data_IF_653987346428
#
_entry.id   IF_653987346428
#
_cell.length_a   1.000
_cell.length_b   1.000
_cell.length_c   1.000
_cell.angle_alpha   90.00
_cell.angle_beta   90.00
_cell.angle_gamma   90.00
#
_symmetry.space_group_name_H-M   'P 1'
#
loop_
_entity.id
_entity.type
_entity.pdbx_description
1 polymer ?
#
# COMPACT_ATOMS: atom_id res chain seq x y z
N UNK A 1 22.13 -3.40 -2.56
CA UNK A 1 21.00 -4.10 -2.97
C UNK A 1 19.57 -3.98 -2.06
N UNK A 2 18.60 -3.70 -2.19
CA UNK A 2 17.03 -3.88 -2.00
C UNK A 2 16.25 -5.17 -2.18
N UNK A 3 15.84 -6.13 -0.99
CA UNK A 3 15.21 -7.29 -1.11
C UNK A 3 14.02 -6.60 -0.78
N UNK A 4 12.48 -6.39 -1.30
CA UNK A 4 11.57 -6.29 -0.52
C UNK A 4 10.82 -7.97 -0.33
N UNK A 5 10.26 -8.03 0.77
CA UNK A 5 9.95 -9.08 1.32
C UNK A 5 10.77 -10.13 1.72
N UNK A 6 11.97 -9.96 2.01
CA UNK A 6 12.77 -10.76 2.20
C UNK A 6 12.43 -12.12 3.23
N UNK A 7 11.95 -12.31 3.53
CA UNK A 7 11.07 -13.30 4.39
C UNK A 7 10.65 -14.51 3.33
N UNK A 8 10.42 -14.14 1.79
CA UNK A 8 10.07 -15.22 0.84
C UNK A 8 11.55 -15.80 0.40
N UNK A 9 12.40 -15.56 1.29
CA UNK A 9 14.10 -16.19 0.66
C UNK A 9 14.08 -17.33 1.05
N UNK A 10 13.64 -17.51 2.51
CA UNK A 10 13.51 -18.79 3.42
C UNK A 10 12.44 -19.36 3.30
N UNK A 11 11.95 -20.60 2.99
CA UNK A 11 10.35 -20.85 3.62
C UNK A 11 10.63 -22.40 3.71
N UNK A 12 10.61 -22.87 5.54
CA UNK A 12 10.49 -23.94 6.01
C UNK A 12 9.86 -25.20 5.35
N UNK A 13 8.90 -24.76 4.97
CA UNK A 13 7.47 -25.69 4.96
C UNK A 13 8.04 -26.55 2.76
N UNK A 14 9.50 -26.04 2.23
CA UNK A 14 9.55 -26.46 1.15
C UNK A 14 11.44 -26.68 0.96
N UNK A 15 11.05 -28.04 1.40
CA UNK A 15 12.50 -28.73 1.07
C UNK A 15 12.82 -29.00 0.02
N UNK A 16 12.16 -28.67 -1.26
CA UNK A 16 12.83 -28.38 -2.48
C UNK A 16 13.71 -26.83 -3.06
N UNK A 17 13.45 -26.28 -1.99
CA UNK A 17 13.46 -24.77 -1.99
C UNK A 17 15.66 -24.74 -1.59
N UNK A 18 16.22 -23.88 -2.69
CA UNK A 18 17.55 -23.28 -2.53
C UNK A 18 17.49 -21.97 -1.47
N UNK A 19 16.40 -21.61 -1.19
CA UNK A 19 15.98 -20.67 -0.12
C UNK A 19 17.58 -20.40 0.42
N UNK A 20 17.75 -21.39 1.59
CA UNK A 20 19.36 -21.76 2.46
C UNK A 20 20.48 -21.38 1.66
N UNK A 21 20.54 -21.59 0.88
CA UNK A 21 21.99 -21.56 0.19
C UNK A 21 21.56 -20.21 -0.41
N UNK A 22 20.89 -19.94 -0.89
CA UNK A 22 20.60 -18.39 -1.32
C UNK A 22 21.18 -16.98 0.02
N UNK A 23 20.59 -17.61 1.20
CA UNK A 23 20.66 -16.78 2.65
C UNK A 23 22.11 -16.97 2.80
N UNK A 24 22.75 -17.77 3.06
CA UNK A 24 24.26 -18.42 3.05
C UNK A 24 25.10 -17.75 2.68
N UNK A 25 25.29 -17.78 1.09
CA UNK A 25 25.81 -16.81 0.22
C UNK A 25 25.85 -15.17 0.36
N UNK A 26 24.16 -14.82 0.70
CA UNK A 26 23.69 -13.31 1.07
C UNK A 26 24.87 -13.35 2.34
N UNK A 27 24.63 -13.60 3.45
CA UNK A 27 25.67 -13.39 4.96
C UNK A 27 26.81 -13.16 4.62
N UNK A 28 27.25 -14.38 3.63
CA UNK A 28 29.19 -14.40 3.65
C UNK A 28 29.28 -13.50 2.39
N UNK A 29 28.73 -12.47 1.20
CA UNK A 29 28.37 -11.19 0.96
C UNK A 29 28.94 -9.71 1.84
N UNK A 30 27.79 -9.91 2.67
CA UNK A 30 27.69 -8.99 3.78
C UNK A 30 28.47 -9.15 4.62
N UNK A 31 29.69 -10.27 5.30
CA UNK A 31 30.75 -10.44 5.91
C UNK A 31 31.60 -9.70 4.97
N UNK A 32 31.69 -10.11 3.59
CA UNK A 32 33.68 -9.89 3.02
C UNK A 32 33.48 -8.87 2.33
N UNK A 33 32.08 -8.78 1.66
CA UNK A 33 32.21 -7.03 1.05
C UNK A 33 31.79 -6.11 1.46
N UNK A 34 31.79 -5.56 2.58
CA UNK A 34 31.18 -4.71 3.58
C UNK A 34 31.70 -3.36 2.78
N UNK A 35 32.51 -3.03 2.41
CA UNK A 35 33.37 -1.49 1.66
C UNK A 35 32.21 -1.66 0.40
N UNK A 36 31.36 -2.15 -0.20
CA UNK A 36 31.33 -2.28 -1.49
C UNK A 36 29.90 -2.75 -1.78
N UNK A 37 29.07 -2.88 -0.55
CA UNK A 37 27.68 -3.86 -0.73
C UNK A 37 26.91 -3.03 0.46
N UNK A 38 25.91 -2.63 0.42
CA UNK A 38 24.95 -2.20 1.50
C UNK A 38 23.75 -2.92 0.94
N UNK A 39 23.02 -4.04 1.75
CA UNK A 39 21.98 -5.11 1.61
C UNK A 39 20.71 -3.85 2.55
N UNK A 40 19.54 -3.40 1.78
CA UNK A 40 18.43 -3.38 2.75
C UNK A 40 17.27 -4.62 2.10
N UNK A 41 16.95 -4.83 3.60
CA UNK A 41 15.68 -6.06 3.38
C UNK A 41 14.23 -5.36 4.17
N UNK A 42 13.65 -5.45 3.54
CA UNK A 42 11.97 -5.06 3.97
C UNK A 42 11.50 -6.02 4.32
N UNK A 43 10.16 -5.22 4.76
CA UNK A 43 8.81 -6.46 4.63
C UNK A 43 8.28 -5.93 6.10
N UNK A 44 7.12 -6.95 6.15
CA UNK A 44 6.48 -6.78 7.34
C UNK A 44 6.52 -6.88 8.52
N UNK A 45 6.71 -6.27 9.65
CA UNK A 45 7.37 -6.67 10.86
C UNK A 45 7.35 -7.97 11.54
N UNK A 46 6.04 -8.71 11.77
CA UNK A 46 6.12 -10.04 12.27
C UNK A 46 6.57 -11.03 11.50
N UNK A 47 6.45 -11.05 9.93
CA UNK A 47 7.39 -11.76 9.17
C UNK A 47 8.94 -11.40 9.19
N UNK A 48 9.42 -10.45 9.32
CA UNK A 48 10.63 -10.07 9.47
C UNK A 48 11.40 -10.92 10.50
N UNK A 49 10.63 -10.48 11.72
CA UNK A 49 10.50 -11.02 13.13
C UNK A 49 10.53 -12.93 13.24
N UNK A 50 10.25 -13.26 12.15
CA UNK A 50 9.86 -14.87 12.39
C UNK A 50 11.61 -15.26 11.63
N UNK A 51 11.42 -14.49 10.19
CA UNK A 51 12.80 -14.87 9.23
C UNK A 51 14.33 -14.41 10.13
N UNK A 52 14.47 -13.66 10.83
CA UNK A 52 15.52 -13.58 11.51
C UNK A 52 15.62 -14.28 13.07
N UNK A 53 14.70 -15.11 13.37
CA UNK A 53 14.77 -16.14 14.13
C UNK A 53 15.03 -17.44 13.62
N UNK A 54 14.54 -17.68 12.62
CA UNK A 54 14.64 -18.60 11.56
C UNK A 54 15.97 -19.14 10.59
N UNK A 55 16.54 -18.39 10.85
CA UNK A 55 18.11 -17.79 9.72
C UNK A 55 18.99 -17.25 11.14
N UNK A 56 20.01 -18.17 11.58
CA UNK A 56 21.30 -17.87 12.48
C UNK A 56 21.91 -17.27 11.86
N UNK A 57 22.45 -15.97 12.92
CA UNK A 57 23.32 -15.18 12.50
C UNK A 57 23.67 -14.35 11.18
N UNK A 58 21.72 -13.62 10.37
CA UNK A 58 21.38 -12.63 10.29
C UNK A 58 20.93 -11.51 10.64
N UNK A 59 20.58 -11.75 12.07
CA UNK A 59 20.33 -10.77 13.03
C UNK A 59 21.74 -10.06 13.34
N UNK A 60 22.93 -11.13 13.77
CA UNK A 60 24.45 -10.37 14.01
C UNK A 60 24.84 -9.43 13.06
N UNK A 61 24.23 -9.46 11.99
CA UNK A 61 24.92 -8.48 10.14
C UNK A 61 24.23 -7.51 10.21
N UNK A 62 22.61 -7.51 10.71
CA UNK A 62 22.02 -6.02 10.31
C UNK A 62 22.29 -5.18 11.37
N UNK A 63 23.15 -4.12 11.05
CA UNK A 63 23.50 -3.15 12.05
C UNK A 63 22.28 -1.96 12.69
N UNK A 64 21.31 -2.10 11.42
CA UNK A 64 20.22 -1.04 11.81
C UNK A 64 18.58 -1.60 11.35
N UNK A 65 17.96 -1.49 12.51
CA UNK A 65 16.16 -1.52 12.55
C UNK A 65 15.89 -0.49 12.70
N UNK A 66 15.10 -0.18 11.12
CA UNK A 66 14.23 0.98 11.12
C UNK A 66 12.27 0.49 10.72
N UNK A 67 11.93 0.69 12.11
CA UNK A 67 10.61 0.71 11.83
C UNK A 67 9.86 1.48 11.52
N UNK A 68 9.43 1.30 10.79
CA UNK A 68 8.16 1.96 9.49
C UNK A 68 6.58 1.92 10.04
N UNK A 69 6.28 2.97 11.13
CA UNK A 69 4.87 2.53 11.42
C UNK A 69 3.78 3.32 11.03
N UNK A 70 2.54 2.78 10.36
CA UNK A 70 1.59 3.27 9.69
C UNK A 70 1.19 4.62 9.79
N UNK A 71 0.68 5.31 8.78
CA UNK A 71 0.66 6.84 9.14
C UNK A 71 -0.60 7.33 9.96
N UNK A 72 -0.75 8.12 10.24
CA UNK A 72 -1.75 8.93 10.83
C UNK A 72 -2.85 9.11 9.64
N UNK A 73 -4.21 9.49 10.22
CA UNK A 73 -5.39 10.31 9.47
C UNK A 73 -4.81 11.20 8.75
N UNK A 74 -3.79 11.81 9.45
CA UNK A 74 -3.53 13.52 9.13
C UNK A 74 -2.49 13.39 7.64
N UNK A 75 -1.52 12.15 8.07
CA UNK A 75 -0.20 12.18 7.44
C UNK A 75 -1.39 11.63 5.50
N UNK A 76 -1.88 10.81 5.84
CA UNK A 76 -2.40 9.80 5.02
C UNK A 76 -3.21 10.61 4.20
N UNK A 77 -3.96 11.88 4.45
CA UNK A 77 -4.63 13.70 3.74
C UNK A 77 -3.76 14.03 3.24
N UNK A 78 -2.61 14.01 3.81
CA UNK A 78 -0.89 15.06 3.12
C UNK A 78 -0.67 14.22 1.91
N UNK A 79 -0.62 12.66 2.05
CA UNK A 79 -0.19 11.74 0.82
C UNK A 79 -1.47 12.15 -0.06
N UNK A 80 -2.65 12.26 0.13
CA UNK A 80 -3.98 12.19 -0.62
C UNK A 80 -3.90 13.52 -1.64
N UNK A 81 -3.14 14.61 -0.91
CA UNK A 81 -2.68 16.15 -1.28
C UNK A 81 -1.86 16.10 -2.68
N UNK A 82 -0.98 15.27 -1.88
CA UNK A 82 0.72 15.03 -3.15
C UNK A 82 -0.20 14.27 -4.68
N UNK A 83 -0.84 13.04 -3.94
CA UNK A 83 -1.16 12.62 -5.13
C UNK A 83 -2.10 13.42 -6.09
N UNK A 84 -2.92 13.95 -5.56
CA UNK A 84 -4.13 14.53 -6.24
C UNK A 84 -3.42 15.83 -7.09
N UNK A 85 -2.64 16.57 -6.64
CA UNK A 85 -2.04 17.67 -7.00
C UNK A 85 -0.99 17.30 -7.99
N UNK A 86 -0.45 15.84 -7.68
CA UNK A 86 0.28 15.46 -9.35
C UNK A 86 -0.56 15.23 -10.28
N UNK A 87 -1.63 14.66 -10.14
CA UNK A 87 -2.17 13.98 -11.14
C UNK A 87 -3.29 15.72 -11.56
N UNK A 88 -2.61 16.52 -11.28
CA UNK A 88 -3.68 17.66 -11.53
C UNK A 88 -5.31 17.68 -11.04
N UNK A 89 -5.82 17.06 -10.06
CA UNK A 89 -6.88 16.97 -9.32
C UNK A 89 -6.73 18.08 -8.13
N UNK A 90 -7.98 18.26 -7.15
CA UNK A 90 -8.13 19.02 -6.61
C UNK A 90 -9.04 18.21 -5.20
N UNK A 91 -9.00 17.59 -4.09
CA UNK A 91 -10.57 17.59 -3.46
C UNK A 91 -11.17 19.13 -3.26
N UNK A 92 -12.72 19.28 -3.10
CA UNK A 92 -13.56 20.00 -2.99
C UNK A 92 -13.37 20.15 -1.20
N UNK A 93 -13.89 20.86 -0.44
CA UNK A 93 -13.90 21.12 0.99
C UNK A 93 -14.43 20.42 1.57
N UNK A 94 -16.00 20.25 1.00
CA UNK A 94 -16.33 18.83 2.07
C UNK A 94 -15.89 17.91 1.20
N UNK A 95 -15.33 17.10 0.22
CA UNK A 95 -14.13 16.00 -0.47
C UNK A 95 -13.40 15.84 0.48
N UNK A 96 -12.56 16.93 0.81
CA UNK A 96 -11.75 16.59 2.01
C UNK A 96 -11.92 15.96 3.18
N UNK A 97 -12.88 16.13 4.08
CA UNK A 97 -14.04 16.09 5.26
C UNK A 97 -14.35 14.31 4.41
N UNK A 98 -15.34 14.44 3.53
CA UNK A 98 -15.47 12.93 3.34
C UNK A 98 -14.45 12.00 3.11
N UNK A 99 -13.18 12.48 3.09
CA UNK A 99 -12.08 11.21 2.28
C UNK A 99 -11.39 11.40 3.64
N UNK A 100 -11.50 12.37 4.88
CA UNK A 100 -10.96 12.39 5.95
C UNK A 100 -11.72 10.83 6.83
N UNK A 101 -13.01 11.28 6.96
CA UNK A 101 -13.97 10.10 7.16
C UNK A 101 -13.65 8.76 6.48
N UNK A 102 -13.84 8.95 5.81
CA UNK A 102 -13.03 7.52 4.52
C UNK A 102 -12.19 7.04 5.40
N UNK A 103 -10.87 7.39 5.34
CA UNK A 103 -9.64 6.83 6.02
C UNK A 103 -9.72 6.54 7.45
N UNK A 104 -10.35 7.20 8.21
CA UNK A 104 -11.05 6.52 9.48
C UNK A 104 -11.52 5.44 9.45
N UNK A 105 -12.28 5.29 8.90
CA UNK A 105 -13.13 4.12 8.73
C UNK A 105 -12.14 2.81 7.75
N UNK A 106 -11.49 3.16 6.74
CA UNK A 106 -10.84 2.35 6.06
C UNK A 106 -9.65 1.97 6.59
N UNK A 107 -9.03 2.38 7.65
CA UNK A 107 -7.57 2.18 8.72
C UNK A 107 -8.08 0.79 9.37
N UNK A 108 -9.31 0.80 9.74
CA UNK A 108 -9.63 -0.47 11.00
C UNK A 108 -10.15 -1.56 10.23
N UNK A 109 -10.39 -1.48 8.61
CA UNK A 109 -10.70 -2.59 7.98
C UNK A 109 -9.12 -3.45 7.17
N UNK A 110 -9.78 -4.54 7.21
CA UNK A 110 -8.83 -5.93 6.80
C UNK A 110 -8.13 -5.13 5.35
N UNK A 111 -6.56 -5.55 5.04
CA UNK A 111 -5.71 -5.25 4.12
C UNK A 111 -5.69 -3.46 3.95
N UNK A 112 -5.70 -3.49 5.15
CA UNK A 112 -5.11 -1.88 5.14
C UNK A 112 -3.60 -1.96 4.62
N UNK A 113 -3.12 -0.93 3.81
CA UNK A 113 -1.87 -0.82 2.88
C UNK A 113 -1.29 0.52 2.96
N UNK A 114 -1.58 1.25 3.76
CA UNK A 114 -0.71 3.19 3.47
C UNK A 114 -1.26 3.87 2.30
N UNK A 115 0.01 4.17 2.12
CA UNK A 115 -0.17 4.79 0.64
C UNK A 115 -0.82 4.58 -0.10
N UNK A 116 -0.60 3.04 -0.42
CA UNK A 116 -1.55 2.00 -1.42
C UNK A 116 -2.63 1.79 -1.21
N UNK A 117 -3.18 1.82 0.21
CA UNK A 117 -5.17 2.53 0.25
C UNK A 117 -5.12 3.62 -0.02
N UNK A 118 -4.67 4.55 -0.22
CA UNK A 118 -5.04 6.06 -0.63
C UNK A 118 -5.00 6.07 -1.84
N UNK A 119 -4.24 5.09 -2.68
CA UNK A 119 -4.06 5.39 -4.07
C UNK A 119 -5.01 4.75 -4.55
N UNK A 120 -5.54 3.35 -4.30
CA UNK A 120 -6.62 2.72 -4.43
C UNK A 120 -8.08 3.63 -4.36
N UNK A 121 -7.93 3.87 -3.11
CA UNK A 121 -9.43 4.98 -2.82
C UNK A 121 -9.30 6.07 -4.01
N UNK A 122 -8.33 7.09 -4.42
CA UNK A 122 -8.26 8.09 -5.28
C UNK A 122 -8.66 7.35 -6.74
N UNK A 123 -8.30 6.20 -6.76
CA UNK A 123 -8.44 5.94 -8.32
C UNK A 123 -10.16 5.73 -8.70
N UNK A 124 -10.75 4.97 -7.63
CA UNK A 124 -11.75 4.74 -7.63
C UNK A 124 -12.98 6.09 -7.31
N UNK A 125 -12.41 7.11 -6.40
CA UNK A 125 -12.90 8.00 -6.75
C UNK A 125 -13.10 8.79 -7.50
N UNK A 126 -12.03 9.38 -8.57
CA UNK A 126 -11.69 9.94 -9.85
C UNK A 126 -13.22 8.99 -10.94
N UNK A 127 -12.98 7.44 -10.88
CA UNK A 127 -13.94 6.79 -11.55
C UNK A 127 -15.52 7.36 -11.36
N UNK A 128 -16.01 7.44 -9.78
CA UNK A 128 -17.32 7.56 -9.44
C UNK A 128 -17.04 9.33 -10.39
N UNK A 129 -16.03 10.25 -10.04
CA UNK A 129 -16.07 11.64 -10.75
C UNK A 129 -16.44 11.65 -11.98
N UNK A 130 -15.75 10.81 -12.84
CA UNK A 130 -15.60 10.74 -14.38
C UNK A 130 -17.61 10.04 -14.77
N UNK A 131 -18.24 9.22 -13.75
CA UNK A 131 -19.31 8.59 -14.17
C UNK A 131 -19.94 10.02 -14.09
N UNK A 132 -20.08 10.63 -12.96
CA UNK A 132 -20.70 11.91 -12.29
C UNK A 132 -20.87 13.04 -13.33
N UNK A 133 -19.35 13.12 -14.36
CA UNK A 133 -19.71 14.41 -14.85
C UNK A 133 -20.37 13.60 -16.53
N UNK A 134 -19.95 12.44 -16.55
CA UNK A 134 -21.09 11.92 -17.93
C UNK A 134 -22.27 12.14 -17.75
N UNK A 135 -22.67 11.57 -16.73
CA UNK A 135 -24.30 11.90 -16.31
C UNK A 135 -24.70 13.23 -16.48
N UNK A 136 -23.97 13.95 -15.66
CA UNK A 136 -24.53 15.43 -16.09
C UNK A 136 -24.11 16.39 -17.03
N UNK A 137 -23.45 16.28 -18.47
CA UNK A 137 -22.98 16.06 -19.34
C UNK A 137 -24.44 15.86 -20.25
N UNK A 138 -24.85 14.38 -20.21
CA UNK A 138 -25.68 13.60 -21.06
C UNK A 138 -27.41 14.64 -20.26
N UNK A 139 -27.47 14.97 -19.40
CA UNK A 139 -28.38 15.88 -18.87
C UNK A 139 -28.52 17.18 -19.25
N UNK A 140 -27.72 17.98 -20.20
CA UNK A 140 -27.22 19.06 -20.74
C UNK A 140 -26.69 20.17 -19.91
N UNK A 141 -25.66 19.53 -18.82
CA UNK A 141 -25.23 20.77 -17.96
C UNK A 141 -23.84 20.85 -19.06
N UNK A 142 -23.68 22.69 -19.46
CA UNK A 142 -22.46 22.62 -20.12
C UNK A 142 -20.78 22.19 -18.71
N UNK A 143 -20.18 21.64 -19.37
CA UNK A 143 -18.81 21.40 -18.01
C UNK A 143 -17.91 21.90 -18.14
N UNK A 144 -17.13 22.75 -17.29
CA UNK A 144 -16.12 23.98 -17.12
C UNK A 144 -14.55 22.88 -16.66
N UNK A 145 -13.67 23.98 -17.10
CA UNK A 145 -12.04 22.88 -16.67
C UNK A 145 -12.54 22.66 -15.22
N UNK A 146 -13.04 23.51 -14.40
CA UNK A 146 -13.03 23.55 -12.86
C UNK A 146 -13.61 22.11 -12.40
N UNK A 147 -15.14 22.09 -13.32
CA UNK A 147 -15.67 20.25 -13.26
C UNK A 147 -14.34 19.25 -12.90
N UNK A 148 -13.91 19.23 -14.42
CA UNK A 148 -13.19 18.39 -14.74
C UNK A 148 -12.03 17.89 -13.77
N UNK A 149 -11.84 18.90 -12.94
CA UNK A 149 -10.41 18.98 -12.08
C UNK A 149 -10.99 18.43 -10.45
N UNK A 150 -11.83 18.84 -10.35
CA UNK A 150 -12.69 18.85 -8.82
C UNK A 150 -12.96 17.73 -8.52
N UNK A 151 -12.94 17.03 -7.60
CA UNK A 151 -13.40 15.87 -7.23
C UNK A 151 -14.52 16.19 -6.04
N UNK A 152 -16.08 15.84 -5.89
CA UNK A 152 -17.00 16.15 -4.75
C UNK A 152 -16.90 15.54 -3.70
N UNK A 153 -17.73 15.07 -3.13
CA UNK A 153 -17.93 14.17 -1.57
C UNK A 153 -19.15 13.24 -2.26
N UNK A 154 -19.59 13.36 -2.83
CA UNK A 154 -20.51 12.71 -3.27
C UNK A 154 -19.52 11.50 -4.76
N UNK A 155 -18.32 12.13 -4.72
CA UNK A 155 -17.81 10.98 -5.62
C UNK A 155 -16.64 10.36 -4.91
N UNK A 156 -17.12 10.34 -3.19
CA UNK A 156 -15.70 9.64 -1.99
C UNK A 156 -16.98 8.56 -1.39
N UNK A 157 -18.16 9.72 -1.44
CA UNK A 157 -19.20 9.05 -0.45
C UNK A 157 -19.93 7.54 -1.47
N UNK A 158 -19.86 7.17 -2.16
CA UNK A 158 -20.49 6.35 -2.94
C UNK A 158 -19.04 5.25 -2.48
N UNK A 159 -18.41 5.27 -2.18
CA UNK A 159 -17.32 3.91 -1.48
C UNK A 159 -18.01 3.31 -0.22
N UNK A 160 -18.23 1.69 -0.61
CA UNK A 160 -18.71 1.00 0.13
C UNK A 160 -18.29 0.70 1.53
N UNK A 161 -17.07 1.35 2.34
CA UNK A 161 -16.71 1.55 3.09
C UNK A 161 -17.30 2.51 4.35
N UNK A 162 -18.24 3.13 3.63
CA UNK A 162 -19.27 3.70 4.36
C UNK A 162 -20.27 3.31 4.63
N UNK A 163 -20.31 1.79 4.46
CA UNK A 163 -21.35 0.94 4.55
C UNK A 163 -20.80 -0.33 5.06
N UNK A 164 -19.72 -0.37 5.92
CA UNK A 164 -19.18 -1.48 6.26
C UNK A 164 -18.33 -2.08 5.25
N UNK A 165 -18.59 -2.34 4.28
CA UNK A 165 -17.76 -3.32 3.33
C UNK A 165 -16.70 -3.14 2.91
N UNK A 166 -16.07 -4.73 3.00
CA UNK A 166 -14.48 -4.46 3.04
C UNK A 166 -14.38 -4.22 1.53
N UNK A 167 -13.17 -4.13 0.98
CA UNK A 167 -13.08 -4.17 -0.47
C UNK A 167 -12.00 -5.44 -0.41
N UNK A 168 -12.13 -5.89 -0.84
CA UNK A 168 -11.26 -7.49 -1.47
C UNK A 168 -10.84 -6.62 -3.17
N UNK A 169 -9.27 -6.42 -2.90
CA UNK A 169 -8.51 -6.30 -4.17
C UNK A 169 -8.46 -7.24 -4.83
N UNK A 170 -9.46 -7.57 -6.18
CA UNK A 170 -9.32 -8.99 -7.09
C UNK A 170 -8.15 -9.87 -7.63
N UNK A 171 -6.96 -8.76 -7.42
CA UNK A 171 -5.51 -9.69 -7.72
C UNK A 171 -4.96 -10.28 -6.16
N UNK A 172 -5.67 -10.05 -5.11
CA UNK A 172 -4.90 -10.95 -4.16
C UNK A 172 -5.77 -12.66 -3.61
N UNK A 173 -6.73 -12.74 -4.28
CA UNK A 173 -7.63 -13.86 -4.11
C UNK A 173 -6.47 -14.68 -4.62
N UNK A 174 -5.21 -14.78 -5.28
CA UNK A 174 -5.31 -16.35 -5.76
C UNK A 174 -3.64 -16.69 -4.91
N UNK A 175 -3.55 -16.10 -3.92
CA UNK A 175 -2.42 -16.55 -3.21
C UNK A 175 -2.58 -17.48 -1.88
N UNK A 176 -4.22 -17.54 -1.28
CA UNK A 176 -4.39 -17.89 -0.26
C UNK A 176 -5.39 -19.03 -0.14
N UNK A 177 -5.76 -19.86 -1.26
CA UNK A 177 -6.11 -20.71 -1.71
C UNK A 177 -6.05 -21.86 -2.50
N UNK A 178 -4.65 -22.41 -1.70
CA UNK A 178 -4.14 -24.07 -2.31
C UNK A 178 -3.39 -24.21 -1.01
N UNK A 179 -4.49 -25.23 -0.62
CA UNK A 179 -3.85 -26.04 0.79
C UNK A 179 -4.98 -27.29 1.14
N UNK A 180 -5.58 -28.50 0.14
CA UNK A 180 -5.95 -29.16 0.86
C UNK A 180 -5.43 -29.91 2.47
#
# INVERSE_FOLDING_TARGET
LFIDEAYHIYRVDNERDYGQETVEMLLQVMENDRQDLVVVMAGYKGHMDRFFSDVPGLSSRIAHHIDFPDYSVEELMDIARLMTEAQRYRLSPDAEKAFEEYLKLRREQPRFANGRSVRNALDRVRMHQAIRLYDAAERGRTLTKRDLVTIQDEDVRQSRVFEGGVYEHPEEGSAESESP
#
